data_IF_663069559395
#
_entry.id   IF_663069559395
#
_cell.length_a   1.000
_cell.length_b   1.000
_cell.length_c   1.000
_cell.angle_alpha   90.00
_cell.angle_beta   90.00
_cell.angle_gamma   90.00
#
_symmetry.space_group_name_H-M   'P 1'
#
loop_
_entity.id
_entity.type
_entity.pdbx_description
1 polymer ?
#
# COMPACT_ATOMS: atom_id res chain seq x y z
N UNK A 1 14.54 -5.56 0.41
CA UNK A 1 13.71 -4.75 1.15
C UNK A 1 13.06 -6.08 2.29
N UNK A 2 13.30 -5.64 3.59
CA UNK A 2 12.90 -6.52 4.28
C UNK A 2 11.43 -6.37 4.51
N UNK A 3 10.99 -8.13 4.34
CA UNK A 3 9.49 -8.24 5.13
C UNK A 3 9.29 -7.66 6.39
N UNK A 4 10.53 -7.98 7.87
CA UNK A 4 9.76 -7.40 8.37
C UNK A 4 9.61 -5.98 9.40
N UNK A 5 10.32 -5.13 7.83
CA UNK A 5 9.96 -3.75 7.49
C UNK A 5 8.99 -3.39 7.40
N UNK A 6 8.09 -3.64 6.73
CA UNK A 6 6.98 -3.50 5.99
C UNK A 6 5.52 -4.61 6.20
N UNK A 7 5.48 -4.95 7.13
CA UNK A 7 4.41 -6.22 7.06
C UNK A 7 2.85 -6.00 6.78
N UNK A 8 2.47 -4.69 7.63
CA UNK A 8 1.02 -4.14 6.93
C UNK A 8 1.20 -4.22 5.33
N UNK A 9 2.03 -3.22 4.79
CA UNK A 9 2.24 -3.02 3.22
C UNK A 9 2.03 -4.42 2.54
N UNK A 10 2.99 -5.26 3.04
CA UNK A 10 2.78 -7.00 2.82
C UNK A 10 1.77 -7.48 2.80
N UNK A 11 0.75 -7.48 3.60
CA UNK A 11 -0.60 -8.07 4.04
C UNK A 11 -1.53 -7.29 2.98
N UNK A 12 -1.52 -6.04 2.93
CA UNK A 12 -2.34 -5.42 2.24
C UNK A 12 -2.29 -5.66 0.72
N UNK A 13 -1.05 -5.76 0.21
CA UNK A 13 -0.88 -6.25 -1.16
C UNK A 13 -1.43 -7.19 -1.56
N UNK A 14 -1.16 -8.66 -0.46
CA UNK A 14 -1.47 -9.82 -0.35
C UNK A 14 -3.34 -9.99 -0.50
N UNK A 15 -4.00 -8.96 -0.06
CA UNK A 15 -4.99 -9.11 0.60
C UNK A 15 -6.10 -7.97 0.35
N UNK A 16 -5.75 -6.79 -0.19
CA UNK A 16 -6.32 -5.75 -0.19
C UNK A 16 -6.39 -5.61 -1.91
N UNK A 17 -5.02 -5.36 -2.52
CA UNK A 17 -4.61 -4.79 -3.02
C UNK A 17 -3.45 -5.79 -4.28
N UNK A 18 -3.74 -6.88 -4.42
CA UNK A 18 -3.40 -7.94 -4.93
C UNK A 18 -3.38 -7.82 -6.23
N UNK A 19 -2.91 -8.71 -7.16
CA UNK A 19 -2.69 -8.69 -8.61
C UNK A 19 -3.89 -9.05 -9.44
N UNK A 20 -5.13 -9.20 -8.36
CA UNK A 20 -6.74 -9.37 -9.28
C UNK A 20 -6.90 -7.72 -9.75
N UNK A 21 -6.73 -6.86 -8.80
CA UNK A 21 -7.19 -5.43 -8.78
C UNK A 21 -6.52 -4.71 -9.76
N UNK A 22 -6.89 -3.55 -10.89
CA UNK A 22 -5.78 -2.69 -11.41
C UNK A 22 -5.78 -1.27 -10.25
N UNK A 23 -5.02 -0.56 -10.52
CA UNK A 23 -4.20 0.32 -9.85
C UNK A 23 -5.45 1.58 -9.84
N UNK A 24 -6.14 1.88 -10.55
CA UNK A 24 -7.75 2.56 -10.80
C UNK A 24 -8.29 2.14 -9.58
N UNK A 25 -8.25 1.20 -8.97
CA UNK A 25 -8.92 0.70 -7.88
C UNK A 25 -8.58 0.61 -6.59
N UNK A 26 -7.21 1.21 -6.37
CA UNK A 26 -6.89 1.12 -5.59
C UNK A 26 -7.53 2.37 -4.40
N UNK A 27 -8.16 3.10 -5.03
CA UNK A 27 -9.29 4.24 -4.18
C UNK A 27 -10.24 3.35 -3.42
N UNK A 28 -11.07 2.48 -4.20
CA UNK A 28 -12.02 1.72 -3.37
C UNK A 28 -11.44 0.63 -3.05
N UNK A 29 -10.30 -0.07 -2.66
CA UNK A 29 -10.19 -0.95 -1.72
C UNK A 29 -9.62 0.22 -0.48
N UNK A 30 -9.21 1.36 -0.57
CA UNK A 30 -8.90 2.28 0.65
C UNK A 30 -10.26 2.70 1.40
N UNK A 31 -11.06 2.88 0.41
CA UNK A 31 -12.90 3.47 0.89
C UNK A 31 -13.29 2.33 1.52
N UNK A 32 -12.80 0.81 1.25
CA UNK A 32 -14.02 -0.23 1.40
C UNK A 32 -13.21 -0.35 3.05
N UNK A 33 -11.82 -0.48 2.95
CA UNK A 33 -11.02 -0.59 4.42
C UNK A 33 -11.65 0.17 5.26
N UNK A 34 -11.45 1.29 5.09
CA UNK A 34 -12.04 2.45 5.44
C UNK A 34 -13.88 2.29 6.58
N UNK A 35 -14.54 1.96 5.41
CA UNK A 35 -16.08 1.22 6.03
C UNK A 35 -16.08 0.28 6.58
N UNK A 36 -14.77 -1.03 6.33
CA UNK A 36 -14.64 -1.94 7.67
C UNK A 36 -13.98 -1.61 8.76
N UNK A 37 -13.75 -0.31 8.77
CA UNK A 37 -13.33 0.10 9.90
C UNK A 37 -11.39 -0.13 10.44
N UNK A 38 -10.84 -0.79 9.38
CA UNK A 38 -9.70 -1.12 9.27
C UNK A 38 -9.05 0.06 9.54
N UNK A 39 -8.94 1.16 11.00
CA UNK A 39 -8.10 2.10 10.98
C UNK A 39 -6.75 1.55 11.67
N UNK A 40 -6.23 0.93 12.20
CA UNK A 40 -5.14 0.27 12.80
C UNK A 40 -4.14 0.08 11.55
N UNK A 41 -4.74 -0.45 10.84
CA UNK A 41 -3.95 -1.13 9.35
C UNK A 41 -3.97 0.06 8.92
N UNK A 42 -5.06 1.10 8.50
CA UNK A 42 -4.63 2.46 7.44
C UNK A 42 -3.49 3.14 8.72
N UNK A 43 -3.49 3.52 9.28
CA UNK A 43 -2.87 3.63 10.22
C UNK A 43 -0.76 3.26 9.74
N UNK A 44 -1.19 2.07 10.11
CA UNK A 44 0.06 1.02 9.95
C UNK A 44 0.77 1.46 8.52
N UNK A 45 -0.42 1.25 7.71
CA UNK A 45 -0.01 1.59 6.01
C UNK A 45 0.18 2.57 5.93
N UNK A 46 0.05 4.13 6.28
CA UNK A 46 0.41 4.97 6.24
C UNK A 46 1.69 5.54 6.93
N UNK A 47 2.26 4.95 8.06
CA UNK A 47 3.36 4.77 8.12
C UNK A 47 5.00 4.19 7.58
N UNK A 48 4.16 3.05 7.07
CA UNK A 48 5.18 2.18 6.57
C UNK A 48 5.21 3.02 4.76
N UNK A 49 3.88 3.70 4.09
CA UNK A 49 4.51 4.26 3.25
C UNK A 49 4.90 5.80 3.03
N UNK A 50 5.10 6.06 4.81
CA UNK A 50 6.53 7.27 4.81
C UNK A 50 7.65 6.71 5.23
N UNK A 51 7.90 5.38 5.49
CA UNK A 51 9.37 4.60 5.75
C UNK A 51 9.58 4.21 4.36
N UNK A 52 8.70 4.16 3.12
CA UNK A 52 9.11 3.89 1.99
C UNK A 52 10.09 4.52 1.21
N UNK A 53 9.71 6.32 2.07
CA UNK A 53 10.93 7.35 1.39
C UNK A 53 11.01 7.17 0.07
N UNK A 54 12.64 7.24 -0.11
CA UNK A 54 13.23 7.09 -1.25
C UNK A 54 13.50 5.47 -1.80
N UNK A 55 12.97 4.78 -1.38
CA UNK A 55 12.65 3.37 -2.23
C UNK A 55 12.85 2.64 -3.47
N UNK A 56 13.89 2.64 -4.34
CA UNK A 56 13.70 2.41 -5.68
C UNK A 56 12.94 1.37 -6.37
N UNK A 57 12.16 1.96 -7.35
CA UNK A 57 11.22 1.96 -8.12
C UNK A 57 10.98 0.07 -8.08
N UNK A 58 12.51 -0.12 -9.06
CA UNK A 58 12.77 -1.75 -9.14
C UNK A 58 13.12 -2.67 -7.43
N UNK A 59 13.08 -2.23 -6.51
CA UNK A 59 12.63 -3.14 -5.70
C UNK A 59 11.71 -3.12 -4.49
N UNK A 60 10.85 -1.74 -4.91
CA UNK A 60 9.35 -1.66 -4.50
C UNK A 60 8.54 -2.66 -5.04
N UNK A 61 8.93 -2.80 -6.64
CA UNK A 61 8.22 -3.77 -7.75
C UNK A 61 8.80 -5.32 -7.23
N UNK A 62 9.85 -5.74 -6.90
CA UNK A 62 10.27 -7.01 -5.98
C UNK A 62 9.34 -7.07 -5.25
N UNK A 63 9.29 -6.30 -4.40
CA UNK A 63 8.56 -6.39 -3.02
C UNK A 63 7.23 -6.58 -3.27
N UNK A 64 6.25 -5.99 -4.46
CA UNK A 64 4.77 -6.42 -4.68
C UNK A 64 4.84 -7.46 -5.29
N UNK A 65 5.08 -7.96 -6.07
CA UNK A 65 5.67 -9.50 -7.06
C UNK A 65 5.50 -10.57 -6.24
N UNK A 66 6.35 -9.97 -4.90
CA UNK A 66 6.64 -11.08 -4.16
C UNK A 66 5.41 -11.87 -3.25
N UNK A 67 4.41 -10.16 -2.40
CA UNK A 67 3.21 -10.06 -1.94
C UNK A 67 2.02 -10.54 -2.95
N UNK A 68 2.19 -10.78 -3.93
CA UNK A 68 0.57 -11.22 -4.94
C UNK A 68 0.38 -10.00 -5.21
N UNK A 69 1.10 -8.99 -5.44
CA UNK A 69 0.67 -7.79 -6.33
C UNK A 69 1.29 -7.06 -7.29
N UNK A 70 1.12 -6.07 -8.59
CA UNK A 70 1.22 -5.84 -9.89
C UNK A 70 2.97 -5.10 -9.39
N UNK A 71 3.24 -5.40 -10.81
CA UNK A 71 4.59 -4.23 -11.14
C UNK A 71 3.89 -2.67 -11.55
N UNK A 72 4.46 -1.80 -10.87
CA UNK A 72 4.24 -0.16 -11.13
C UNK A 72 5.17 0.22 -11.97
N UNK A 73 4.60 1.86 -12.54
CA UNK A 73 5.45 2.30 -13.28
C UNK A 73 5.60 2.94 -12.20
N UNK A 74 6.81 4.37 -12.90
CA UNK A 74 7.10 5.58 -11.41
C UNK A 74 6.17 6.36 -11.14
N UNK A 75 5.31 6.48 -12.54
CA UNK A 75 4.05 8.13 -11.93
C UNK A 75 2.85 6.83 -11.14
N UNK A 76 2.59 5.41 -11.06
CA UNK A 76 1.84 4.94 -10.41
C UNK A 76 2.41 4.44 -8.93
N UNK A 77 4.05 4.47 -8.86
CA UNK A 77 4.81 4.33 -7.37
C UNK A 77 4.25 5.16 -6.76
N UNK A 78 4.70 6.56 -7.53
CA UNK A 78 4.73 7.66 -6.85
C UNK A 78 2.92 8.21 -6.05
N UNK A 79 2.20 8.15 -6.90
CA UNK A 79 0.46 7.95 -6.86
C UNK A 79 0.40 6.93 -5.68
N UNK A 80 1.09 6.07 -5.86
CA UNK A 80 0.67 5.05 -4.50
C UNK A 80 1.27 5.65 -3.72
N UNK A 81 2.39 6.20 -3.27
CA UNK A 81 3.15 6.96 -2.09
C UNK A 81 2.51 8.13 -1.78
N UNK A 82 1.97 8.14 -2.26
CA UNK A 82 1.34 9.97 -2.58
C UNK A 82 -0.43 9.68 -1.30
N UNK A 83 -1.43 8.87 -2.23
CA UNK A 83 -2.89 8.34 -1.91
C UNK A 83 -2.60 7.64 -0.37
N UNK A 84 -1.62 6.87 -0.24
CA UNK A 84 -1.17 5.80 1.40
C UNK A 84 -1.12 7.21 2.58
N UNK A 85 -0.14 7.56 2.13
CA UNK A 85 0.50 9.08 2.71
C UNK A 85 -0.99 9.89 3.08
N UNK A 86 -1.98 10.20 2.54
CA UNK A 86 -2.98 10.95 2.56
C UNK A 86 -3.91 10.36 3.21
N UNK A 87 -3.68 8.83 3.40
CA UNK A 87 -5.23 8.58 4.11
C UNK A 87 -5.40 9.38 5.67
N UNK A 88 -6.73 9.33 5.88
CA UNK A 88 -7.33 10.15 6.70
C UNK A 88 -8.15 8.64 7.59
N UNK A 89 -7.13 9.10 8.81
CA UNK A 89 -7.60 8.30 10.17
C UNK A 89 -8.74 9.09 11.35
N UNK A 90 -9.75 8.34 11.38
CA UNK A 90 -10.47 8.85 12.44
C UNK A 90 -9.76 8.55 13.96
N UNK A 91 -9.19 9.10 14.42
CA UNK A 91 -8.95 8.87 16.09
C UNK A 91 -9.99 9.14 16.22
N UNK A 92 -10.46 7.58 17.17
CA UNK A 92 -11.44 7.26 18.07
C UNK A 92 -11.00 7.67 19.77
#
# INVERSE_FOLDING_TARGET
MNERTFPTLANFLETWFCSAYDFDELGDVLARMRRLRAWENLAELRHEANALGDTPLATFNGFSHQHGGRGFTPARFAEFKRRLRAIEIEED
#
